data_IF_566227441039
#
_entry.id   IF_566227441039
#
_cell.length_a   1.000
_cell.length_b   1.000
_cell.length_c   1.000
_cell.angle_alpha   90.00
_cell.angle_beta   90.00
_cell.angle_gamma   90.00
#
_symmetry.space_group_name_H-M   'P 1'
#
loop_
_entity.id
_entity.type
_entity.pdbx_description
1 polymer ?
#
# COMPACT_ATOMS: atom_id res chain seq x y z
N UNK A 1 46.68 42.38 -4.93
CA UNK A 1 46.60 40.50 -4.95
C UNK A 1 46.14 40.01 -3.81
N UNK A 2 45.33 40.55 -3.00
CA UNK A 2 43.84 39.64 -2.14
C UNK A 2 42.82 40.05 -2.56
N UNK A 3 41.99 38.34 -2.36
CA UNK A 3 40.44 38.25 -2.85
C UNK A 3 40.12 36.98 -3.73
N UNK A 4 41.01 36.14 -4.40
CA UNK A 4 40.42 34.93 -4.88
C UNK A 4 40.75 33.48 -4.08
N UNK A 5 41.12 34.02 -2.92
CA UNK A 5 40.80 32.71 -1.87
C UNK A 5 39.52 32.94 -0.90
N UNK A 6 39.13 34.20 -1.21
CA UNK A 6 37.72 34.21 0.02
C UNK A 6 36.58 33.63 -1.00
N UNK A 7 36.76 34.04 -2.30
CA UNK A 7 36.00 33.91 -3.11
C UNK A 7 35.72 32.15 -3.79
N UNK A 8 36.60 31.31 -3.44
CA UNK A 8 36.53 30.01 -3.46
C UNK A 8 35.98 28.90 -2.08
N UNK A 9 36.49 29.63 -1.02
CA UNK A 9 35.89 28.82 0.70
C UNK A 9 34.42 28.93 0.20
N UNK A 10 34.10 30.48 -0.39
CA UNK A 10 32.38 30.76 -0.11
C UNK A 10 31.67 29.56 -0.97
N UNK A 11 32.19 29.62 -2.17
CA UNK A 11 31.66 28.17 -3.44
C UNK A 11 31.35 26.76 -2.75
N UNK A 12 32.80 26.70 -2.29
CA UNK A 12 33.24 24.96 -1.63
C UNK A 12 31.75 25.11 -0.48
N UNK A 13 31.76 25.93 0.61
CA UNK A 13 30.34 26.07 1.18
C UNK A 13 29.13 25.81 0.66
N UNK A 14 28.14 26.07 -0.23
CA UNK A 14 27.43 26.45 -0.63
C UNK A 14 27.22 24.98 -1.39
N UNK A 15 28.11 24.32 -2.15
CA UNK A 15 28.08 23.12 -2.72
C UNK A 15 27.75 22.01 -1.68
N UNK A 16 28.46 22.19 -0.53
CA UNK A 16 28.40 21.06 0.09
C UNK A 16 27.12 21.10 1.42
N UNK A 17 26.36 22.57 1.44
CA UNK A 17 25.07 22.76 2.20
C UNK A 17 24.08 22.14 1.11
N UNK A 18 24.26 21.58 -0.10
CA UNK A 18 22.90 21.18 -1.24
C UNK A 18 23.37 19.87 -0.85
N UNK A 19 24.38 19.08 -0.68
CA UNK A 19 24.43 17.85 -0.42
C UNK A 19 23.42 16.87 0.32
N UNK A 20 23.18 17.73 1.66
CA UNK A 20 22.37 17.24 2.99
C UNK A 20 20.84 17.38 3.35
N UNK A 21 20.04 17.75 1.40
CA UNK A 21 18.68 17.58 1.65
C UNK A 21 18.17 16.53 1.03
N UNK A 22 18.89 15.30 1.44
CA UNK A 22 17.83 14.29 0.78
C UNK A 22 16.76 14.10 1.83
N UNK A 23 15.85 14.75 1.84
CA UNK A 23 14.75 13.96 2.65
C UNK A 23 14.29 12.75 2.31
N UNK A 24 13.86 12.38 3.43
CA UNK A 24 13.46 10.89 3.46
C UNK A 24 12.43 11.04 3.60
N UNK A 25 12.13 10.68 1.55
CA UNK A 25 10.83 10.50 0.75
C UNK A 25 10.80 8.62 1.40
N UNK A 26 9.37 8.64 2.02
CA UNK A 26 9.06 6.60 1.84
C UNK A 26 9.69 6.30 1.24
N UNK A 27 11.04 5.13 0.78
CA UNK A 27 10.82 4.54 -0.38
C UNK A 27 9.68 3.59 -0.66
N UNK A 28 8.47 3.22 0.29
CA UNK A 28 7.46 2.41 -0.59
C UNK A 28 6.85 3.01 -1.49
N UNK A 29 6.79 2.06 -2.69
CA UNK A 29 6.10 2.39 -3.69
C UNK A 29 5.63 0.90 -4.52
N UNK A 30 4.49 0.92 -5.55
CA UNK A 30 4.00 -0.17 -6.04
C UNK A 30 5.24 -0.63 -7.25
N UNK A 31 5.46 -1.55 -7.46
CA UNK A 31 6.66 -2.13 -8.84
C UNK A 31 5.96 -1.44 -10.24
N UNK A 32 4.30 -1.25 -10.35
CA UNK A 32 3.81 -0.46 -11.37
C UNK A 32 2.74 0.04 -11.63
N UNK A 33 2.49 0.61 -12.50
CA UNK A 33 0.11 1.68 -12.03
C UNK A 33 -0.82 0.74 -12.15
N UNK A 34 -0.40 -0.54 -12.90
CA UNK A 34 -1.61 -1.58 -13.10
C UNK A 34 -0.80 -3.32 -12.57
N UNK A 35 -1.91 -3.88 -11.73
CA UNK A 35 -1.60 -5.21 -11.39
C UNK A 35 -2.45 -6.00 -13.31
N UNK A 36 -1.82 -6.71 -13.45
CA UNK A 36 -2.28 -7.89 -14.76
C UNK A 36 -3.58 -8.52 -14.24
N UNK A 37 -4.12 -9.00 -15.35
CA UNK A 37 -5.56 -9.74 -15.00
C UNK A 37 -5.07 -10.82 -14.75
N UNK A 38 -5.39 -11.80 -13.68
CA UNK A 38 -5.63 -13.06 -13.08
C UNK A 38 -5.35 -14.30 -14.18
N UNK A 39 -4.86 -15.16 -14.18
CA UNK A 39 -4.70 -16.23 -14.97
C UNK A 39 -6.02 -16.90 -15.54
N UNK A 40 -6.89 -17.05 -14.81
CA UNK A 40 -8.59 -16.66 -14.98
C UNK A 40 -9.34 -16.05 -14.17
N UNK A 41 -10.44 -15.72 -14.17
CA UNK A 41 -11.79 -15.37 -13.82
C UNK A 41 -11.83 -16.07 -12.26
N UNK A 42 -12.44 -15.40 -11.09
CA UNK A 42 -12.44 -16.12 -9.70
C UNK A 42 -13.51 -16.61 -9.99
N UNK A 43 -14.73 -16.25 -10.50
CA UNK A 43 -15.75 -17.45 -10.72
C UNK A 43 -15.74 -18.51 -10.97
N UNK A 44 -14.66 -18.85 -11.66
CA UNK A 44 -14.08 -20.19 -12.20
C UNK A 44 -13.72 -20.80 -11.10
N UNK A 45 -13.98 -20.75 -9.60
CA UNK A 45 -13.61 -21.58 -8.48
C UNK A 45 -14.83 -21.36 -7.45
N UNK A 46 -15.15 -22.56 -7.32
CA UNK A 46 -16.62 -23.41 -6.85
C UNK A 46 -16.86 -22.41 -5.43
N UNK A 47 -15.34 -22.28 -4.58
CA UNK A 47 -14.93 -21.06 -3.07
C UNK A 47 -14.18 -20.78 -3.28
N UNK A 48 -14.46 -19.70 -2.50
CA UNK A 48 -13.13 -18.72 -2.50
C UNK A 48 -13.42 -18.36 -0.53
N UNK A 49 -11.92 -18.24 -0.30
CA UNK A 49 -11.28 -18.19 1.20
C UNK A 49 -10.48 -17.15 1.54
N UNK A 50 -10.43 -16.19 2.26
CA UNK A 50 -9.18 -14.97 2.21
C UNK A 50 -8.80 -15.45 3.75
N UNK A 51 -7.66 -15.33 3.86
CA UNK A 51 -6.91 -15.38 5.14
C UNK A 51 -6.91 -14.30 6.16
N UNK A 52 -6.86 -14.49 7.20
CA UNK A 52 -6.73 -13.03 7.93
C UNK A 52 -4.90 -12.44 7.17
N UNK A 53 -4.87 -11.13 6.52
CA UNK A 53 -3.72 -9.96 6.90
C UNK A 53 -3.22 -10.21 7.74
N UNK A 54 -1.45 -10.39 6.86
CA UNK A 54 -0.21 -10.76 7.87
C UNK A 54 0.40 -9.84 7.53
N UNK A 55 1.83 -9.18 8.46
CA UNK A 55 2.84 -8.98 7.53
C UNK A 55 4.09 -9.86 7.08
N UNK A 56 4.78 -9.54 6.00
CA UNK A 56 6.22 -10.31 5.38
C UNK A 56 6.87 -10.90 6.38
N UNK A 57 6.96 -12.27 6.34
CA UNK A 57 8.17 -12.98 7.40
C UNK A 57 9.12 -11.84 7.64
N UNK A 58 9.44 -11.43 8.68
CA UNK A 58 11.21 -10.81 8.88
C UNK A 58 10.68 -9.14 9.37
N UNK A 59 9.03 -8.89 8.54
CA UNK A 59 8.85 -7.65 8.82
C UNK A 59 8.31 -7.20 10.30
N UNK A 60 8.74 -6.03 11.01
CA UNK A 60 7.99 -5.43 12.03
C UNK A 60 7.30 -4.24 11.77
N UNK A 61 6.13 -4.38 11.50
CA UNK A 61 5.02 -3.15 11.22
C UNK A 61 3.94 -2.97 12.14
N UNK A 62 2.93 -2.11 12.47
CA UNK A 62 2.31 -1.77 13.08
C UNK A 62 1.18 -2.26 13.68
N UNK A 63 0.96 -3.19 14.68
CA UNK A 63 -0.13 -4.35 14.73
C UNK A 63 -1.45 -3.48 14.35
N UNK A 64 -1.81 -1.96 14.44
CA UNK A 64 -3.15 -2.00 14.95
C UNK A 64 -3.47 -1.87 13.42
N UNK A 65 -2.31 -0.57 12.69
CA UNK A 65 -2.47 -0.98 10.85
C UNK A 65 -2.54 -2.13 10.45
N UNK A 66 -2.19 -3.31 10.89
CA UNK A 66 -2.81 -4.24 9.94
C UNK A 66 -3.73 -4.84 10.32
N UNK A 67 -4.39 -4.55 11.49
CA UNK A 67 -5.71 -5.08 12.11
C UNK A 67 -6.94 -3.91 11.33
N UNK A 68 -6.17 -2.33 11.27
CA UNK A 68 -7.23 -1.98 10.21
C UNK A 68 -7.45 -2.69 8.70
N UNK A 69 -6.36 -2.65 8.10
CA UNK A 69 -6.07 -3.53 7.05
C UNK A 69 -7.44 -4.45 6.92
N UNK A 70 -7.02 -5.45 7.86
CA UNK A 70 -7.79 -6.28 8.07
C UNK A 70 -9.42 -6.18 8.00
N UNK A 71 -9.60 -5.43 9.02
CA UNK A 71 -11.27 -4.59 9.26
C UNK A 71 -12.02 -4.35 7.85
N UNK A 72 -11.06 -3.35 7.14
CA UNK A 72 -11.32 -2.98 5.93
C UNK A 72 -11.62 -4.10 5.09
N UNK A 73 -10.69 -5.26 4.73
CA UNK A 73 -10.43 -6.37 3.50
C UNK A 73 -12.01 -7.02 4.18
N UNK A 74 -12.43 -7.65 5.68
CA UNK A 74 -13.81 -8.24 5.65
C UNK A 74 -14.84 -7.33 5.85
N UNK A 75 -14.57 -5.81 5.65
CA UNK A 75 -16.12 -5.14 5.23
C UNK A 75 -16.33 -5.49 3.84
N UNK A 76 -15.46 -5.31 3.46
CA UNK A 76 -15.70 -4.50 1.96
C UNK A 76 -16.11 -5.70 1.14
N UNK A 77 -15.35 -6.92 1.40
CA UNK A 77 -15.57 -8.19 1.02
C UNK A 77 -16.48 -9.30 1.14
N UNK A 78 -16.93 -9.23 2.13
CA UNK A 78 -18.01 -9.66 3.69
C UNK A 78 -19.33 -10.52 2.61
N UNK A 79 -20.04 -9.28 2.02
CA UNK A 79 -21.18 -9.14 1.44
C UNK A 79 -20.61 -10.35 -0.07
N UNK A 80 -19.59 -9.68 -1.06
CA UNK A 80 -19.75 -10.58 -2.23
C UNK A 80 -18.93 -11.93 -1.96
N UNK A 81 -18.22 -12.43 -0.70
CA UNK A 81 -17.99 -13.55 -0.27
C UNK A 81 -18.99 -14.26 0.09
N UNK A 82 -20.01 -14.05 0.65
CA UNK A 82 -21.46 -14.20 1.03
C UNK A 82 -22.15 -15.26 -0.23
N UNK A 83 -22.03 -14.14 -1.03
CA UNK A 83 -22.82 -14.41 -2.46
C UNK A 83 -22.32 -15.97 -3.23
N UNK A 84 -20.77 -15.38 -3.35
CA UNK A 84 -19.89 -15.85 -4.37
C UNK A 84 -19.66 -17.86 -3.69
N UNK A 85 -19.74 -17.76 -2.31
CA UNK A 85 -19.32 -19.11 -1.86
C UNK A 85 -20.90 -19.64 -1.51
N UNK A 86 -21.78 -19.29 -1.86
CA UNK A 86 -23.62 -19.81 -1.97
C UNK A 86 -23.55 -20.44 -3.12
N UNK A 87 -22.67 -20.78 -4.07
CA UNK A 87 -22.89 -21.34 -5.36
C UNK A 87 -22.27 -22.32 -5.21
N UNK A 88 -22.74 -23.78 -5.38
CA UNK A 88 -22.29 -24.84 -5.65
C UNK A 88 -20.86 -25.04 -6.08
N UNK A 89 -20.35 -26.21 -5.06
CA UNK A 89 -18.61 -25.86 -5.39
C UNK A 89 -18.62 -27.15 -6.46
N UNK A 90 -17.09 -26.36 -6.94
CA UNK A 90 -16.63 -27.54 -8.13
C UNK A 90 -15.95 -28.19 -7.94
N UNK A 91 -15.39 -28.14 -6.58
CA UNK A 91 -13.86 -28.47 -6.23
C UNK A 91 -13.21 -28.27 -6.36
N UNK A 92 -13.06 -26.79 -6.71
CA UNK A 92 -11.81 -25.44 -6.88
C UNK A 92 -11.98 -24.73 -5.92
N UNK A 93 -11.10 -24.58 -4.94
CA UNK A 93 -10.89 -23.28 -4.29
C UNK A 93 -9.96 -22.26 -4.73
N UNK A 94 -10.17 -21.03 -4.12
CA UNK A 94 -9.36 -20.04 -4.50
C UNK A 94 -9.01 -19.89 -3.05
N UNK A 95 -7.67 -19.62 -2.64
CA UNK A 95 -7.19 -19.07 -1.24
C UNK A 95 -6.62 -18.06 -1.87
N UNK A 96 -6.82 -16.44 -1.07
CA UNK A 96 -6.33 -15.07 -1.01
C UNK A 96 -5.81 -15.03 0.42
N UNK A 97 -4.60 -14.63 0.41
CA UNK A 97 -3.62 -14.47 1.22
C UNK A 97 -2.81 -12.71 1.15
N UNK A 98 -3.53 -12.38 2.11
CA UNK A 98 -3.35 -10.58 1.92
C UNK A 98 -1.72 -10.65 3.22
N UNK A 99 -0.90 -9.90 2.06
CA UNK A 99 0.67 -9.91 3.10
C UNK A 99 0.89 -7.97 2.95
N UNK A 100 1.21 -7.62 4.15
CA UNK A 100 1.75 -6.60 4.40
C UNK A 100 2.98 -6.45 4.43
N UNK A 101 3.71 -6.22 2.98
CA UNK A 101 5.08 -5.91 2.97
C UNK A 101 5.89 -4.72 3.80
N UNK A 102 5.00 -3.56 3.64
CA UNK A 102 6.39 -2.90 4.18
C UNK A 102 4.56 -1.78 4.81
N UNK A 103 4.80 -1.29 5.67
CA UNK A 103 3.86 -0.32 6.11
C UNK A 103 4.66 1.27 6.74
N UNK A 104 4.79 2.29 7.13
CA UNK A 104 5.70 2.99 7.50
C UNK A 104 4.56 4.31 7.96
N UNK A 105 4.36 4.79 9.64
CA UNK A 105 4.28 5.65 9.55
C UNK A 105 5.10 7.23 9.89
N UNK A 106 4.80 7.83 9.22
CA UNK A 106 5.48 9.31 9.87
C UNK A 106 5.02 10.41 11.02
N UNK A 107 5.55 9.57 12.77
CA UNK A 107 5.29 9.97 13.69
C UNK A 107 5.26 11.29 14.44
N UNK A 108 4.63 12.06 15.02
CA UNK A 108 4.07 13.14 14.88
C UNK A 108 5.13 14.12 15.10
N UNK A 109 5.79 13.67 16.23
CA UNK A 109 7.04 14.30 17.01
C UNK A 109 8.43 14.78 15.65
N UNK A 110 8.54 13.83 14.51
CA UNK A 110 8.78 14.33 13.08
C UNK A 110 8.31 15.03 12.28
N UNK A 111 7.49 15.04 12.05
CA UNK A 111 6.39 15.98 11.41
C UNK A 111 6.55 17.50 11.94
N UNK A 112 6.39 17.44 13.39
CA UNK A 112 6.32 19.24 13.32
C UNK A 112 7.81 19.56 13.74
N UNK A 113 8.81 18.97 14.09
CA UNK A 113 10.28 19.18 13.80
C UNK A 113 10.53 19.73 12.05
N UNK A 114 10.45 18.85 11.25
CA UNK A 114 10.89 19.17 10.22
C UNK A 114 9.68 19.18 8.92
N UNK A 115 8.85 19.55 10.02
CA UNK A 115 7.21 20.14 8.66
C UNK A 115 7.42 19.20 7.03
N UNK A 116 7.42 20.05 6.19
CA UNK A 116 7.43 19.41 4.91
C UNK A 116 8.30 18.45 4.56
N UNK A 117 9.60 18.40 5.43
CA UNK A 117 10.82 17.21 5.23
C UNK A 117 10.87 16.16 5.97
N UNK A 118 9.44 15.92 6.77
CA UNK A 118 9.37 14.85 7.17
C UNK A 118 8.83 13.21 6.55
N UNK A 119 9.08 13.53 5.36
CA UNK A 119 8.40 12.60 4.43
C UNK A 119 6.98 12.46 4.62
N UNK A 120 6.29 10.79 3.59
CA UNK A 120 4.92 10.41 3.79
C UNK A 120 5.05 9.44 4.67
N UNK A 121 3.82 8.57 5.12
CA UNK A 121 3.76 7.62 5.58
C UNK A 121 2.86 6.51 4.15
N UNK A 122 3.54 5.58 4.58
CA UNK A 122 3.19 4.42 3.43
C UNK A 122 2.88 3.35 3.53
N UNK A 123 2.17 2.61 2.59
CA UNK A 123 2.01 1.04 2.51
C UNK A 123 2.09 0.71 1.72
N UNK A 124 2.31 -0.82 1.22
CA UNK A 124 2.12 -1.86 0.40
C UNK A 124 2.13 -2.95 0.38
N UNK A 125 0.71 -3.62 0.49
CA UNK A 125 0.26 -4.95 0.24
C UNK A 125 -0.19 -5.14 -0.52
N UNK A 126 0.53 -6.94 -0.65
CA UNK A 126 0.59 -7.80 -1.88
C UNK A 126 -0.60 -8.69 -1.71
N UNK A 127 -1.29 -9.10 -2.37
CA UNK A 127 -2.01 -10.35 -2.06
C UNK A 127 -2.00 -11.55 -3.25
N UNK A 128 -1.53 -12.57 -2.25
CA UNK A 128 -1.40 -13.77 -3.30
C UNK A 128 -2.45 -14.50 -3.44
N UNK A 129 -2.53 -14.91 -4.57
CA UNK A 129 -4.23 -15.57 -4.85
C UNK A 129 -3.54 -17.11 -5.63
N UNK A 130 -3.55 -18.06 -5.28
CA UNK A 130 -3.61 -19.05 -5.13
C UNK A 130 -5.00 -20.34 -5.47
N UNK A 131 -4.74 -20.95 -6.46
CA UNK A 131 -5.91 -22.63 -5.91
C UNK A 131 -5.28 -23.43 -5.22
N UNK A 132 -6.11 -24.25 -4.82
CA UNK A 132 -6.48 -25.54 -3.74
C UNK A 132 -5.07 -26.61 -3.91
N UNK A 133 -4.38 -26.34 -4.99
CA UNK A 133 -3.30 -27.20 -5.51
C UNK A 133 -2.19 -26.52 -5.95
N UNK A 134 -1.93 -25.00 -5.10
CA UNK A 134 -1.09 -24.26 -4.58
C UNK A 134 -0.57 -23.54 -6.00
N UNK A 135 -0.67 -23.82 -7.37
CA UNK A 135 -0.59 -23.06 -8.09
C UNK A 135 -0.84 -21.30 -7.77
N UNK A 136 -0.54 -20.64 -9.07
CA UNK A 136 -0.39 -19.24 -8.79
C UNK A 136 -1.69 -18.61 -9.84
N UNK A 137 -2.61 -18.11 -9.18
CA UNK A 137 -3.68 -17.32 -9.98
C UNK A 137 -3.29 -15.81 -10.33
N UNK A 138 -2.86 -15.16 -9.56
CA UNK A 138 -2.46 -13.81 -9.84
C UNK A 138 -2.08 -13.36 -8.36
N UNK A 139 -1.11 -12.41 -8.73
CA UNK A 139 -0.52 -12.18 -7.61
C UNK A 139 -0.19 -10.17 -7.53
N UNK A 140 -1.19 -9.54 -7.39
CA UNK A 140 -2.11 -8.18 -7.19
C UNK A 140 -0.52 -7.14 -6.17
N UNK A 141 -0.41 -6.39 -6.48
CA UNK A 141 0.05 -5.39 -4.71
C UNK A 141 -0.61 -3.97 -5.43
N UNK A 142 -0.79 -3.28 -3.89
CA UNK A 142 -1.69 -2.33 -4.03
C UNK A 142 -0.90 -1.31 -2.84
N UNK A 143 -0.72 -0.29 -3.19
CA UNK A 143 -0.05 1.04 -2.60
C UNK A 143 -0.68 1.82 -2.40
N UNK A 144 -0.68 2.95 -1.26
CA UNK A 144 -0.98 4.07 -1.17
C UNK A 144 -0.16 5.23 0.10
N UNK A 145 -0.09 6.07 -0.12
CA UNK A 145 0.53 7.04 0.47
C UNK A 145 -0.24 8.34 1.59
N UNK A 146 0.19 8.80 2.34
CA UNK A 146 0.02 9.82 3.15
C UNK A 146 1.06 11.39 3.19
N UNK A 147 0.67 12.10 2.54
CA UNK A 147 1.60 12.96 2.88
C UNK A 147 1.63 14.15 4.22
N UNK A 148 2.79 14.09 4.86
CA UNK A 148 2.69 14.93 6.21
C UNK A 148 2.18 16.37 6.12
N UNK A 149 2.64 17.05 4.94
CA UNK A 149 1.80 18.25 5.10
C UNK A 149 0.83 17.97 5.02
N UNK A 150 -0.37 16.94 4.20
CA UNK A 150 -1.59 17.01 4.38
C UNK A 150 -2.33 16.72 5.89
N UNK A 151 -1.65 16.44 6.48
CA UNK A 151 -2.17 15.79 7.67
C UNK A 151 -2.75 16.43 8.61
N UNK A 152 -2.41 17.79 8.59
CA UNK A 152 -3.14 19.04 9.59
C UNK A 152 -2.56 18.25 10.87
N UNK A 153 -2.84 18.97 12.33
CA UNK A 153 -2.28 18.85 13.48
C UNK A 153 -3.63 17.50 14.17
N UNK A 154 -4.41 17.01 13.31
CA UNK A 154 -4.91 15.79 13.55
C UNK A 154 -4.53 14.65 13.25
N UNK A 155 -3.51 13.68 14.18
CA UNK A 155 -2.82 12.59 13.98
C UNK A 155 -3.58 11.15 13.90
N UNK A 156 -3.09 10.20 12.99
CA UNK A 156 -4.23 9.40 12.94
C UNK A 156 -4.93 9.30 11.79
N UNK A 157 -5.82 10.57 11.36
CA UNK A 157 -6.86 10.26 10.17
C UNK A 157 -6.42 10.40 9.00
N UNK A 158 -5.32 10.74 8.44
CA UNK A 158 -4.74 10.22 7.14
C UNK A 158 -4.32 8.98 7.00
N UNK A 159 -3.40 8.44 8.16
CA UNK A 159 -2.85 7.28 7.93
C UNK A 159 -4.08 6.00 8.15
N UNK A 160 -5.36 5.97 8.90
CA UNK A 160 -6.18 5.33 8.39
C UNK A 160 -7.25 5.83 7.23
N UNK A 161 -6.75 6.74 6.62
CA UNK A 161 -7.94 6.51 5.51
C UNK A 161 -6.83 6.29 4.32
N UNK A 162 -5.53 6.07 4.53
CA UNK A 162 -4.58 5.25 3.49
C UNK A 162 -4.50 3.82 3.63
N UNK A 163 -4.72 3.31 5.04
CA UNK A 163 -4.77 2.24 5.13
C UNK A 163 -6.19 1.50 4.87
N UNK A 164 -7.21 2.38 4.79
CA UNK A 164 -8.79 2.06 4.07
C UNK A 164 -8.52 1.74 2.50
N UNK A 165 -7.79 3.20 1.95
CA UNK A 165 -7.91 3.25 0.84
C UNK A 165 -7.29 1.90 -0.02
N UNK A 166 -5.79 1.50 0.84
CA UNK A 166 -5.13 -0.06 0.37
C UNK A 166 -5.95 -1.13 0.09
N UNK A 167 -6.57 -1.34 1.44
CA UNK A 167 -8.03 -2.14 1.26
C UNK A 167 -8.94 -2.10 0.53
N UNK A 168 -9.35 -1.14 -0.22
CA UNK A 168 -10.51 -0.85 -1.14
C UNK A 168 -9.87 -1.19 -2.20
N UNK A 169 -8.53 -0.88 -2.49
CA UNK A 169 -8.37 -1.07 -4.08
C UNK A 169 -7.92 -2.49 -3.67
N UNK A 170 -7.69 -3.46 -3.00
CA UNK A 170 -7.38 -4.83 -3.11
C UNK A 170 -9.07 -5.42 -3.31
N UNK A 171 -9.84 -5.23 -1.87
CA UNK A 171 -11.02 -5.58 -2.60
C UNK A 171 -11.74 -5.05 -3.84
N UNK A 172 -11.45 -4.02 -4.59
CA UNK A 172 -12.53 -3.49 -6.07
C UNK A 172 -11.44 -4.66 -6.80
N UNK A 173 -10.30 -5.18 -6.67
CA UNK A 173 -9.84 -5.64 -7.34
C UNK A 173 -10.25 -7.05 -7.85
N UNK A 174 -10.36 -7.53 -6.82
CA UNK A 174 -10.54 -8.88 -6.11
C UNK A 174 -12.35 -9.04 -6.96
N UNK A 175 -12.89 -7.82 -6.30
CA UNK A 175 -14.72 -7.77 -7.28
C UNK A 175 -14.81 -7.81 -8.93
N UNK A 176 -13.97 -7.19 -9.50
CA UNK A 176 -13.74 -6.84 -10.86
C UNK A 176 -13.33 -7.94 -11.18
N UNK A 177 -12.25 -8.89 -10.96
CA UNK A 177 -11.80 -10.09 -11.41
C UNK A 177 -12.60 -11.31 -11.03
N UNK A 178 -13.86 -10.96 -10.23
CA UNK A 178 -14.88 -12.32 -10.25
C UNK A 178 -15.36 -12.89 -11.69
N UNK A 179 -16.08 -11.94 -12.27
CA UNK A 179 -17.05 -12.35 -13.41
C UNK A 179 -16.00 -12.48 -14.74
N UNK A 180 -14.97 -11.44 -14.53
CA UNK A 180 -13.90 -11.43 -15.75
C UNK A 180 -12.58 -11.11 -15.08
N UNK A 181 -11.82 -11.87 -16.08
CA UNK A 181 -9.87 -11.37 -15.63
C UNK A 181 -9.98 -10.22 -16.25
N UNK A 182 -9.75 -9.07 -15.73
CA UNK A 182 -9.09 -7.54 -16.16
C UNK A 182 -8.01 -6.83 -15.59
N UNK A 183 -7.62 -7.26 -14.51
CA UNK A 183 -6.66 -6.87 -13.64
C UNK A 183 -6.97 -5.23 -12.59
N UNK A 184 -6.29 -4.15 -12.56
CA UNK A 184 -6.83 -3.59 -12.06
C UNK A 184 -5.98 -2.40 -11.84
N UNK A 185 -5.83 -0.73 -11.18
CA UNK A 185 -4.85 -0.12 -10.90
C UNK A 185 -4.05 -1.06 -9.40
N UNK A 186 -2.73 -0.34 -9.33
CA UNK A 186 -1.88 -0.80 -7.72
C UNK A 186 -2.25 0.53 -6.61
N UNK A 187 -2.42 1.51 -7.59
CA UNK A 187 -2.63 2.78 -6.82
C UNK A 187 -1.45 3.62 -6.60
N UNK A 188 -0.13 3.06 -7.66
CA UNK A 188 0.60 4.36 -7.59
C UNK A 188 0.59 5.79 -8.22
N UNK A 189 -0.18 5.84 -9.39
CA UNK A 189 -0.94 6.87 -9.88
C UNK A 189 -1.89 7.14 -8.92
N UNK A 190 -2.19 7.33 -7.54
CA UNK A 190 -2.89 7.96 -6.80
C UNK A 190 -2.19 9.30 -6.24
N UNK A 191 -2.99 10.07 -6.44
CA UNK A 191 -2.55 11.56 -5.12
C UNK A 191 -2.19 11.12 -3.99
N UNK A 192 -1.22 11.20 -2.93
CA UNK A 192 -1.53 10.97 -1.71
C UNK A 192 -2.57 12.02 -1.06
N UNK A 193 -2.82 11.07 -0.10
CA UNK A 193 -3.91 11.47 0.55
C UNK A 193 -4.24 12.98 1.73
N UNK A 194 -4.70 13.88 0.76
CA UNK A 194 -5.02 15.29 1.47
C UNK A 194 -5.62 15.53 1.90
N UNK A 195 -5.86 16.17 2.93
CA UNK A 195 -7.88 16.68 3.66
C UNK A 195 -8.06 17.56 2.79
N UNK A 196 -9.75 17.08 2.95
CA UNK A 196 -10.66 17.76 2.22
C UNK A 196 -10.78 19.09 3.05
#
# INVERSE_FOLDING_TARGET
>A
MKNTHSRRALLLGCVLSLALVQGCATKIKASATQNPPPAEAFSAFGRIEVKPAVFKPGFKGDAAGLAKIEENLKKDLGPSLSDWNQRPSNGRTLVIEPVVEQLEFQHGAKRVLLGPLAGSSGVLLRVTVRDNKGALVAEPEFFQRADAWAAGFVMGVHDNIMLTRVANLASEYLIANYPKAVGGPTGADSKAVAPK
#
